data_IF_109234895060
#
_entry.id   IF_109234895060
#
_cell.length_a   1.000
_cell.length_b   1.000
_cell.length_c   1.000
_cell.angle_alpha   90.00
_cell.angle_beta   90.00
_cell.angle_gamma   90.00
#
_symmetry.space_group_name_H-M   'P 1'
#
loop_
_entity.id
_entity.type
_entity.pdbx_description
1 polymer ?
#
# COMPACT_ATOMS: atom_id res chain seq x y z
N UNK A 1 -2.61 -26.03 -18.87
CA UNK A 1 -3.08 -26.96 -18.36
C UNK A 1 -4.50 -26.34 -19.93
N UNK A 2 -4.58 -27.89 -20.34
CA UNK A 2 -5.18 -27.76 -22.02
C UNK A 2 -7.32 -27.33 -21.31
N UNK A 3 -7.62 -26.48 -22.45
CA UNK A 3 -9.03 -26.26 -22.01
C UNK A 3 -10.21 -27.82 -22.17
N UNK A 4 -9.37 -28.52 -22.81
CA UNK A 4 -9.84 -30.03 -23.23
C UNK A 4 -9.62 -30.76 -21.67
N UNK A 5 -8.33 -30.90 -20.94
CA UNK A 5 -7.98 -31.07 -19.71
C UNK A 5 -8.97 -30.56 -18.26
N UNK A 6 -9.10 -29.31 -18.41
CA UNK A 6 -10.32 -28.87 -17.37
C UNK A 6 -11.41 -28.83 -17.71
N UNK A 7 -12.22 -29.38 -18.69
CA UNK A 7 -13.68 -29.55 -18.61
C UNK A 7 -13.38 -31.32 -18.58
N UNK A 8 -12.68 -32.04 -18.48
CA UNK A 8 -12.76 -33.09 -18.25
C UNK A 8 -12.70 -33.09 -16.51
N UNK A 9 -11.60 -32.50 -15.98
CA UNK A 9 -11.37 -32.92 -14.63
C UNK A 9 -11.49 -31.31 -13.86
N UNK A 10 -12.83 -30.40 -14.30
CA UNK A 10 -12.87 -29.06 -14.27
C UNK A 10 -13.48 -29.28 -11.97
N UNK A 11 -13.47 -30.44 -11.35
CA UNK A 11 -13.84 -30.28 -9.70
C UNK A 11 -12.52 -29.91 -9.36
N UNK A 12 -11.51 -30.99 -9.78
CA UNK A 12 -9.78 -30.80 -9.28
C UNK A 12 -9.62 -29.39 -9.50
N UNK A 13 -9.89 -28.85 -10.85
CA UNK A 13 -9.36 -27.69 -11.32
C UNK A 13 -10.07 -26.24 -10.05
N UNK A 14 -11.41 -26.55 -9.68
CA UNK A 14 -11.95 -25.66 -8.58
C UNK A 14 -11.12 -26.14 -7.41
N UNK A 15 -10.83 -27.56 -6.96
CA UNK A 15 -10.51 -27.76 -5.27
C UNK A 15 -8.65 -27.16 -5.55
N UNK A 16 -8.34 -27.01 -6.58
CA UNK A 16 -6.74 -26.39 -6.27
C UNK A 16 -6.94 -25.14 -6.61
N UNK A 17 -7.95 -24.24 -7.28
CA UNK A 17 -7.77 -22.80 -6.89
C UNK A 17 -8.23 -22.41 -5.87
N UNK A 18 -9.11 -23.13 -5.00
CA UNK A 18 -9.51 -23.04 -3.69
C UNK A 18 -8.53 -23.54 -2.44
N UNK A 19 -7.23 -24.04 -3.29
CA UNK A 19 -5.84 -24.01 -2.31
C UNK A 19 -5.07 -22.91 -2.79
N UNK A 20 -5.34 -21.98 -3.65
CA UNK A 20 -3.88 -20.67 -4.03
C UNK A 20 -3.84 -20.83 -5.01
N UNK A 21 -3.83 -22.10 -6.10
CA UNK A 21 -3.49 -22.62 -7.44
C UNK A 21 -3.79 -21.18 -8.36
N UNK A 22 -2.84 -20.65 -9.55
CA UNK A 22 -3.44 -20.39 -10.77
C UNK A 22 -3.39 -21.28 -11.23
N UNK A 23 -4.05 -21.68 -12.30
CA UNK A 23 -4.44 -22.79 -13.26
C UNK A 23 -4.67 -21.95 -14.54
N UNK A 24 -3.39 -21.45 -15.52
CA UNK A 24 -3.12 -20.83 -17.00
C UNK A 24 -3.75 -21.86 -17.88
N UNK A 25 -5.39 -21.74 -18.42
CA UNK A 25 -6.09 -22.36 -19.64
C UNK A 25 -5.27 -22.19 -20.81
N UNK A 26 -5.01 -23.00 -21.72
CA UNK A 26 -4.49 -23.08 -22.85
C UNK A 26 -5.37 -23.61 -23.94
N UNK A 27 -5.24 -23.13 -25.27
CA UNK A 27 -6.11 -23.97 -26.46
C UNK A 27 -5.27 -23.82 -27.51
N UNK A 28 -4.65 -25.52 -28.42
CA UNK A 28 -3.53 -24.89 -29.28
C UNK A 28 -2.39 -24.20 -29.13
N UNK A 29 -2.11 -24.38 -28.22
CA UNK A 29 -0.85 -23.70 -27.53
C UNK A 29 -1.09 -22.23 -26.94
N UNK A 30 -2.17 -21.60 -27.25
CA UNK A 30 -2.85 -19.76 -26.95
C UNK A 30 -3.10 -20.10 -25.40
N UNK A 31 -2.55 -19.11 -24.82
CA UNK A 31 -3.39 -18.63 -23.46
C UNK A 31 -4.43 -18.42 -23.55
N UNK A 32 -5.49 -18.82 -22.74
CA UNK A 32 -6.89 -18.62 -23.48
C UNK A 32 -7.34 -17.81 -22.17
N UNK A 33 -7.73 -18.29 -21.02
CA UNK A 33 -8.28 -17.39 -19.93
C UNK A 33 -7.06 -18.08 -18.51
N UNK A 34 -7.32 -17.71 -17.25
CA UNK A 34 -6.66 -18.12 -16.21
C UNK A 34 -8.03 -18.23 -14.98
N UNK A 35 -7.70 -19.08 -14.36
CA UNK A 35 -8.70 -19.47 -13.17
C UNK A 35 -7.23 -19.36 -12.07
N UNK A 36 -7.93 -18.26 -11.09
CA UNK A 36 -7.32 -17.85 -10.37
C UNK A 36 -8.29 -18.17 -8.74
N UNK A 37 -7.74 -17.97 -7.13
CA UNK A 37 -8.44 -17.80 -6.22
C UNK A 37 -9.15 -16.69 -6.54
N UNK A 38 -10.43 -16.41 -5.89
CA UNK A 38 -10.97 -15.07 -5.53
C UNK A 38 -9.39 -14.37 -4.51
N UNK A 39 -9.40 -13.22 -4.69
CA UNK A 39 -8.47 -12.81 -3.63
C UNK A 39 -9.16 -12.32 -2.14
N UNK A 40 -8.33 -13.16 -1.48
CA UNK A 40 -9.23 -12.30 -0.21
C UNK A 40 -8.33 -11.08 0.04
N UNK A 41 -9.12 -10.60 0.16
CA UNK A 41 -9.06 -9.52 1.40
C UNK A 41 -8.43 -9.40 2.51
N UNK A 42 -7.77 -8.09 3.01
CA UNK A 42 -6.99 -8.28 4.54
C UNK A 42 -7.88 -7.95 5.55
N UNK A 43 -8.91 -7.15 5.29
CA UNK A 43 -9.72 -6.40 5.95
C UNK A 43 -10.11 -6.41 7.42
N UNK A 44 -10.25 -7.89 7.61
CA UNK A 44 -10.59 -8.03 8.86
C UNK A 44 -9.48 -8.13 9.79
N UNK A 45 -8.33 -8.82 9.03
CA UNK A 45 -6.94 -8.70 10.33
C UNK A 45 -5.98 -7.38 10.44
N UNK A 46 -6.70 -6.55 9.67
CA UNK A 46 -6.13 -5.10 9.56
C UNK A 46 -7.45 -4.62 10.76
N UNK A 47 -8.58 -4.88 10.74
CA UNK A 47 -9.11 -4.17 12.04
C UNK A 47 -9.14 -5.09 12.98
N UNK A 48 -8.62 -6.26 13.23
CA UNK A 48 -8.59 -6.79 14.32
C UNK A 48 -6.56 -6.34 14.84
N UNK A 49 -5.95 -5.84 13.94
CA UNK A 49 -4.62 -5.06 14.30
C UNK A 49 -4.92 -4.19 15.11
N UNK A 50 -5.80 -3.00 14.53
CA UNK A 50 -5.89 -1.53 15.05
C UNK A 50 -6.66 -1.55 16.68
N UNK A 51 -7.14 -2.64 16.28
CA UNK A 51 -8.65 -3.42 17.83
C UNK A 51 -7.24 -3.26 18.94
N UNK A 52 -6.32 -4.17 18.80
CA UNK A 52 -5.71 -4.56 19.30
C UNK A 52 -3.82 -3.57 19.81
N UNK A 53 -4.02 -2.75 19.00
CA UNK A 53 -2.88 -1.54 18.77
C UNK A 53 -3.62 -0.09 18.85
N UNK A 54 -3.94 0.45 20.38
CA UNK A 54 -4.61 1.65 20.71
C UNK A 54 -3.19 2.75 19.85
N UNK A 55 -3.96 3.63 19.56
CA UNK A 55 -3.34 4.99 19.10
C UNK A 55 -2.30 5.19 20.36
N UNK A 56 -0.95 5.71 20.36
CA UNK A 56 -0.12 6.05 21.12
C UNK A 56 -0.55 7.80 20.66
N UNK A 57 -0.96 8.33 22.24
CA UNK A 57 -1.76 10.05 22.25
C UNK A 57 -0.16 10.93 22.33
N UNK A 58 0.89 10.41 22.97
CA UNK A 58 1.90 11.50 22.95
C UNK A 58 2.54 11.68 21.64
N UNK A 59 2.42 10.29 20.70
CA UNK A 59 3.38 10.50 19.43
C UNK A 59 2.20 11.21 18.60
N UNK A 60 1.10 10.86 18.64
CA UNK A 60 0.17 11.49 17.89
C UNK A 60 -0.10 13.17 18.35
N UNK A 61 0.46 13.35 19.97
CA UNK A 61 0.53 14.80 20.10
C UNK A 61 1.79 15.45 19.35
N UNK A 62 2.75 14.83 19.17
CA UNK A 62 4.21 15.47 17.98
C UNK A 62 4.55 15.27 16.69
N UNK A 63 3.60 14.65 16.26
CA UNK A 63 2.88 14.66 14.97
C UNK A 63 2.21 15.88 14.95
N UNK A 64 1.00 15.70 15.39
CA UNK A 64 0.18 17.28 14.87
C UNK A 64 1.21 18.44 15.46
N UNK A 65 1.34 18.52 16.05
CA UNK A 65 2.77 19.81 16.75
C UNK A 65 3.38 20.06 14.91
N UNK A 66 3.95 18.84 14.46
CA UNK A 66 5.43 19.14 13.33
C UNK A 66 4.40 19.63 12.13
N UNK A 67 3.34 18.54 12.11
CA UNK A 67 1.62 19.03 10.69
C UNK A 67 1.28 19.87 10.39
N UNK A 68 0.91 20.89 12.00
CA UNK A 68 0.61 21.73 12.02
C UNK A 68 2.25 22.81 11.77
N UNK A 69 3.32 23.35 11.74
CA UNK A 69 4.35 23.71 11.20
C UNK A 69 4.48 23.49 9.73
N UNK A 70 4.59 22.04 9.27
CA UNK A 70 4.53 22.10 7.75
C UNK A 70 3.12 22.60 6.67
N UNK A 71 2.15 22.59 7.90
CA UNK A 71 1.09 23.30 6.92
C UNK A 71 1.11 24.66 7.07
N UNK A 72 1.80 25.34 7.70
CA UNK A 72 1.92 26.94 8.15
C UNK A 72 3.06 27.25 7.07
N UNK A 73 4.30 26.49 6.68
CA UNK A 73 4.98 26.69 6.08
C UNK A 73 4.75 26.31 4.45
N UNK A 74 3.92 25.47 4.26
CA UNK A 74 3.06 25.09 3.06
C UNK A 74 2.19 26.29 2.19
N UNK A 75 1.66 26.69 3.37
CA UNK A 75 0.49 27.71 2.61
C UNK A 75 1.07 29.10 2.82
N UNK A 76 2.16 29.34 3.18
CA UNK A 76 3.27 30.37 2.83
C UNK A 76 3.93 30.38 1.79
N UNK A 77 4.07 29.12 1.57
CA UNK A 77 5.23 29.10 0.06
C UNK A 77 4.03 28.41 -1.35
N UNK A 78 2.75 28.83 -1.16
CA UNK A 78 1.99 28.47 -2.18
C UNK A 78 2.12 27.67 -2.94
N UNK A 79 2.76 26.42 -2.58
CA UNK A 79 2.87 24.87 -2.93
C UNK A 79 2.12 23.75 -2.29
N UNK A 80 1.06 23.41 -2.60
CA UNK A 80 0.05 23.06 -1.28
C UNK A 80 0.78 21.35 -2.17
N UNK A 81 0.72 20.61 -0.98
CA UNK A 81 0.87 19.15 -0.88
C UNK A 81 -0.11 18.05 -0.87
N UNK A 82 -0.18 16.96 -1.49
CA UNK A 82 -1.39 16.12 -0.99
C UNK A 82 -2.25 16.00 0.18
N UNK A 83 -3.28 15.40 0.33
CA UNK A 83 -3.92 15.27 1.65
C UNK A 83 -3.14 14.30 2.66
N UNK A 84 -2.51 13.38 2.32
CA UNK A 84 -1.78 12.57 3.61
C UNK A 84 -0.66 12.55 3.18
N UNK A 85 0.01 13.45 2.82
CA UNK A 85 1.73 13.76 2.55
C UNK A 85 2.15 14.41 3.50
N UNK A 86 1.47 15.59 3.95
CA UNK A 86 1.73 16.31 5.20
C UNK A 86 2.08 15.44 6.30
N UNK A 87 1.15 14.44 6.67
CA UNK A 87 1.01 14.12 8.31
C UNK A 87 1.93 13.02 7.70
N UNK A 88 2.47 12.15 6.54
CA UNK A 88 3.52 11.16 6.46
C UNK A 88 4.53 12.14 6.61
N UNK A 89 5.23 13.06 5.90
CA UNK A 89 5.98 14.26 6.41
C UNK A 89 6.23 14.38 8.24
N UNK A 90 5.28 14.84 8.70
CA UNK A 90 4.78 14.96 9.95
C UNK A 90 5.29 13.74 10.39
N UNK A 91 5.03 12.92 10.30
CA UNK A 91 5.21 11.85 11.20
C UNK A 91 6.68 10.83 11.07
N UNK A 92 7.07 11.35 9.90
CA UNK A 92 8.99 11.05 9.61
C UNK A 92 9.68 11.92 10.15
N UNK A 93 9.29 12.90 10.22
CA UNK A 93 9.94 14.18 11.07
C UNK A 93 9.67 14.12 12.54
N UNK A 94 8.63 13.82 13.18
CA UNK A 94 8.27 13.91 14.54
C UNK A 94 9.22 12.42 15.51
N UNK A 95 9.85 11.32 14.05
CA UNK A 95 9.95 10.74 14.88
C UNK A 95 11.47 9.99 14.65
N UNK A 96 12.34 11.74 13.69
CA UNK A 96 13.48 11.42 13.48
C UNK A 96 13.80 10.50 12.52
N UNK A 97 13.04 9.73 11.18
CA UNK A 97 13.02 8.62 10.60
C UNK A 97 13.68 9.14 9.06
N UNK A 98 13.82 8.80 8.24
CA UNK A 98 13.80 9.28 7.09
C UNK A 98 12.69 8.56 5.93
N UNK A 99 12.09 9.27 5.46
CA UNK A 99 10.50 9.15 4.52
C UNK A 99 10.92 7.96 3.67
N UNK A 100 10.85 7.60 3.06
CA UNK A 100 11.27 6.80 1.87
C UNK A 100 9.91 6.38 0.70
N UNK A 101 10.02 6.91 -0.37
CA UNK A 101 9.24 6.86 -1.34
C UNK A 101 9.87 6.34 -2.79
N UNK A 102 9.02 5.53 -3.42
CA UNK A 102 8.77 5.66 -4.98
C UNK A 102 8.47 6.10 -5.63
N UNK A 103 7.60 7.51 -4.96
CA UNK A 103 7.32 8.29 -6.08
C UNK A 103 7.69 10.16 -5.27
N UNK A 104 9.02 10.21 -6.41
CA UNK A 104 9.72 11.64 -6.20
C UNK A 104 9.21 12.76 -6.36
N UNK A 105 7.78 13.12 -7.04
CA UNK A 105 7.10 14.29 -7.49
C UNK A 105 7.02 14.56 -6.34
N UNK A 106 6.47 13.89 -5.33
CA UNK A 106 6.14 14.21 -3.70
C UNK A 106 7.10 15.45 -3.65
N UNK A 107 8.20 15.39 -3.71
CA UNK A 107 9.50 16.35 -2.93
C UNK A 107 9.40 16.67 -1.84
N UNK A 108 9.19 15.46 -0.67
CA UNK A 108 9.38 15.58 0.41
C UNK A 108 10.53 15.98 1.31
N UNK A 109 11.68 15.64 0.59
CA UNK A 109 13.02 17.08 0.91
C UNK A 109 12.93 18.09 0.94
N UNK A 110 11.60 19.01 0.22
CA UNK A 110 11.81 20.45 0.32
C UNK A 110 11.15 20.66 1.53
N UNK A 111 10.90 20.05 2.79
CA UNK A 111 10.21 20.21 3.75
C UNK A 111 10.71 20.84 4.91
N UNK A 112 10.38 21.43 5.64
CA UNK A 112 11.49 21.74 6.88
C UNK A 112 11.63 20.57 7.98
N UNK A 113 12.72 20.08 7.93
CA UNK A 113 12.95 18.99 9.28
C UNK A 113 12.44 17.68 8.72
N UNK A 114 11.97 17.34 7.42
CA UNK A 114 11.72 15.85 6.60
C UNK A 114 13.59 15.89 6.38
N UNK A 115 13.56 14.76 6.38
CA UNK A 115 14.57 13.63 5.31
C UNK A 115 14.02 12.56 4.66
N UNK A 116 14.45 12.84 3.21
CA UNK A 116 13.47 11.63 2.35
C UNK A 116 14.30 11.29 1.54
N UNK A 117 14.29 10.08 1.12
CA UNK A 117 15.10 9.36 -0.14
C UNK A 117 13.84 8.76 -0.77
N UNK A 118 13.99 8.62 -2.74
CA UNK A 118 13.24 8.06 -3.43
C UNK A 118 14.17 6.82 -3.58
N UNK A 119 13.49 5.96 -3.55
CA UNK A 119 13.28 4.51 -3.81
C UNK A 119 12.92 3.97 -5.88
N UNK A 120 13.68 3.03 -6.08
CA UNK A 120 12.68 1.96 -7.00
C UNK A 120 11.53 1.84 -6.78
N UNK A 121 10.46 1.78 -7.85
CA UNK A 121 9.31 0.87 -7.44
C UNK A 121 9.52 -0.30 -7.97
#
# INVERSE_FOLDING_TARGET
MTATEVARNFASVLDRAEHGETIVITRGGRRLATLAPTPAGNGAAIKAFLESHPVDEDLAHDVALVHARLLAHVRREGKPRGAHDLIIAATAAATARTLLTTDGKTAFDDLPGVHAAVIPA
#
